data_IF_080627408794
#
_entry.id   IF_080627408794
#
_cell.length_a   1.000
_cell.length_b   1.000
_cell.length_c   1.000
_cell.angle_alpha   90.00
_cell.angle_beta   90.00
_cell.angle_gamma   90.00
#
_symmetry.space_group_name_H-M   'P 1'
#
loop_
_entity.id
_entity.type
_entity.pdbx_description
1 polymer ?
#
# COMPACT_ATOMS: atom_id res chain seq x y z
N UNK A 1 -69.82 6.71 46.51
CA UNK A 1 -70.57 5.72 46.02
C UNK A 1 -69.53 4.20 45.84
N UNK A 2 -69.21 3.53 46.33
CA UNK A 2 -70.36 2.12 46.27
C UNK A 2 -70.13 1.27 45.89
N UNK A 3 -70.11 -0.07 45.85
CA UNK A 3 -70.27 -1.55 45.11
C UNK A 3 -68.46 -2.01 45.12
N UNK A 4 -68.94 -3.00 45.73
CA UNK A 4 -69.37 -4.30 45.92
C UNK A 4 -68.98 -5.28 44.00
N UNK A 5 -69.18 -6.92 44.20
CA UNK A 5 -68.56 -8.08 44.89
C UNK A 5 -68.47 -8.94 43.77
N UNK A 6 -68.20 -10.16 43.75
CA UNK A 6 -68.13 -11.58 43.14
C UNK A 6 -67.35 -11.39 41.39
N UNK A 7 -66.75 -12.46 41.32
CA UNK A 7 -66.71 -13.63 41.64
C UNK A 7 -66.82 -14.81 40.42
N UNK A 8 -66.20 -15.58 39.93
CA UNK A 8 -66.11 -16.75 38.87
C UNK A 8 -64.89 -17.80 38.99
N UNK A 9 -64.35 -18.74 39.04
CA UNK A 9 -63.47 -19.82 38.89
C UNK A 9 -63.29 -19.94 37.24
N UNK A 10 -62.43 -20.87 37.65
CA UNK A 10 -61.83 -22.26 36.96
C UNK A 10 -60.19 -22.53 36.61
N UNK A 11 -59.66 -22.99 37.08
CA UNK A 11 -59.13 -24.68 36.83
C UNK A 11 -58.38 -24.71 35.53
N UNK A 12 -56.76 -24.84 35.69
CA UNK A 12 -56.48 -25.99 34.68
C UNK A 12 -54.55 -25.57 34.31
N UNK A 13 -54.41 -26.89 35.24
CA UNK A 13 -52.73 -27.41 35.45
C UNK A 13 -52.75 -27.93 34.09
N UNK A 14 -50.81 -26.98 33.59
CA UNK A 14 -50.67 -27.73 32.39
C UNK A 14 -48.82 -28.06 32.11
N UNK A 15 -48.40 -28.87 32.43
CA UNK A 15 -47.08 -29.50 33.01
C UNK A 15 -46.26 -29.28 31.74
N UNK A 16 -44.89 -28.82 32.63
CA UNK A 16 -43.48 -28.36 31.26
C UNK A 16 -43.10 -28.85 30.18
N UNK A 17 -42.45 -29.19 29.07
CA UNK A 17 -41.92 -29.91 27.99
C UNK A 17 -40.97 -30.94 28.69
N UNK A 18 -40.52 -32.26 28.30
CA UNK A 18 -39.64 -33.36 28.68
C UNK A 18 -37.89 -33.34 28.48
N UNK A 19 -37.19 -32.65 29.56
CA UNK A 19 -36.00 -32.86 29.24
C UNK A 19 -35.68 -34.31 28.42
N UNK A 20 -34.72 -34.20 27.56
CA UNK A 20 -34.03 -35.50 26.97
C UNK A 20 -33.05 -35.78 27.95
N UNK A 21 -32.97 -37.48 27.45
CA UNK A 21 -31.49 -38.13 28.13
C UNK A 21 -30.67 -38.47 27.39
N UNK A 22 -29.08 -38.48 27.61
CA UNK A 22 -28.67 -38.57 26.68
C UNK A 22 -28.19 -40.07 25.95
N UNK A 23 -28.33 -40.12 25.01
CA UNK A 23 -27.70 -41.87 24.14
C UNK A 23 -26.18 -41.89 24.14
N UNK A 24 -25.93 -43.32 24.65
CA UNK A 24 -24.58 -43.68 24.14
C UNK A 24 -23.66 -43.54 23.15
N UNK A 25 -22.28 -43.10 23.39
CA UNK A 25 -21.35 -43.25 21.90
C UNK A 25 -21.17 -45.04 21.61
N UNK A 26 -21.77 -44.96 20.60
CA UNK A 26 -21.35 -46.45 20.09
C UNK A 26 -19.89 -45.98 18.93
N UNK A 27 -18.98 -46.81 19.23
CA UNK A 27 -17.92 -46.96 17.95
C UNK A 27 -17.97 -47.01 16.59
N UNK A 28 -17.25 -46.38 16.11
CA UNK A 28 -16.68 -46.97 14.89
C UNK A 28 -17.30 -46.90 13.83
N UNK A 29 -17.48 -46.23 12.84
CA UNK A 29 -18.02 -45.96 11.49
C UNK A 29 -17.06 -44.64 10.71
N UNK A 30 -16.60 -44.93 9.42
CA UNK A 30 -15.60 -43.57 8.51
C UNK A 30 -16.56 -42.52 8.51
N UNK A 31 -16.01 -41.38 9.00
CA UNK A 31 -16.35 -40.19 8.60
C UNK A 31 -16.41 -39.71 7.29
N UNK A 32 -17.90 -40.00 6.98
CA UNK A 32 -18.14 -39.11 5.97
C UNK A 32 -18.50 -37.66 6.16
N UNK A 33 -17.52 -36.79 5.41
CA UNK A 33 -17.44 -34.97 5.74
C UNK A 33 -18.98 -34.73 5.28
N UNK A 34 -19.25 -34.53 7.02
CA UNK A 34 -20.92 -33.25 6.47
C UNK A 34 -20.70 -32.35 6.60
N UNK A 35 -21.52 -31.50 5.85
CA UNK A 35 -21.16 -30.28 5.40
C UNK A 35 -21.14 -29.21 6.08
N UNK A 36 -20.06 -29.52 7.07
CA UNK A 36 -20.70 -28.13 8.96
C UNK A 36 -19.03 -27.41 8.23
N UNK A 37 -17.94 -27.61 7.49
CA UNK A 37 -17.13 -26.92 7.68
C UNK A 37 -16.88 -25.80 5.97
N UNK A 38 -17.45 -25.77 5.46
CA UNK A 38 -17.52 -24.87 4.77
C UNK A 38 -17.35 -23.27 4.78
N UNK A 39 -16.88 -22.50 5.05
CA UNK A 39 -16.17 -21.26 5.19
C UNK A 39 -16.24 -20.30 4.05
N UNK A 40 -16.73 -18.91 4.53
CA UNK A 40 -16.60 -17.31 3.12
C UNK A 40 -15.14 -17.62 3.51
N UNK A 41 -14.42 -17.50 1.59
CA UNK A 41 -13.09 -16.73 1.30
C UNK A 41 -13.34 -15.43 2.01
N UNK A 42 -12.09 -14.52 2.35
CA UNK A 42 -12.73 -13.28 2.85
C UNK A 42 -11.36 -11.85 2.35
N UNK A 43 -11.72 -11.44 1.49
CA UNK A 43 -10.82 -10.88 0.72
C UNK A 43 -11.01 -8.88 1.42
N UNK A 44 -9.42 -8.53 1.71
CA UNK A 44 -9.55 -6.78 1.45
C UNK A 44 -8.18 -6.60 0.88
N UNK A 45 -9.16 -5.56 -0.11
CA UNK A 45 -8.15 -4.39 -0.94
C UNK A 45 -8.27 -2.88 -0.50
N UNK A 46 -6.75 -2.82 -0.12
CA UNK A 46 -6.42 -1.50 -0.02
C UNK A 46 -6.00 -0.65 -1.38
N UNK A 47 -6.69 0.29 -1.40
CA UNK A 47 -6.85 0.75 -2.51
C UNK A 47 -6.24 2.61 -2.93
N UNK A 48 -5.38 3.50 -3.25
CA UNK A 48 -5.96 4.44 -3.33
C UNK A 48 -6.63 5.01 -4.08
N UNK A 49 -7.44 6.20 -3.63
CA UNK A 49 -8.03 6.51 -4.72
C UNK A 49 -8.13 7.02 -6.08
N UNK A 50 -8.57 6.53 -7.07
CA UNK A 50 -8.29 6.28 -8.32
C UNK A 50 -6.95 5.03 -9.18
N UNK A 51 -6.91 4.05 -8.14
CA UNK A 51 -5.98 3.27 -8.78
C UNK A 51 -7.25 1.98 -9.69
N UNK A 52 -8.00 2.04 -9.40
CA UNK A 52 -9.06 0.77 -9.68
C UNK A 52 -9.55 -0.05 -8.52
N UNK A 53 -9.28 0.02 -7.13
CA UNK A 53 -9.72 -0.76 -6.40
C UNK A 53 -11.11 -1.45 -6.38
N UNK A 54 -11.77 -0.59 -6.71
CA UNK A 54 -13.29 -0.97 -7.05
C UNK A 54 -13.27 -1.86 -8.15
N UNK A 55 -13.09 -1.89 -9.12
CA UNK A 55 -12.67 -2.83 -10.52
C UNK A 55 -12.30 -3.88 -10.18
N UNK A 56 -11.85 -4.04 -9.45
CA UNK A 56 -10.62 -5.31 -9.00
C UNK A 56 -11.41 -5.86 -7.91
N UNK A 57 -12.41 -4.83 -7.26
CA UNK A 57 -13.68 -5.79 -6.63
C UNK A 57 -14.63 -6.14 -7.26
N UNK A 58 -15.22 -5.80 -8.53
CA UNK A 58 -15.96 -5.62 -9.25
C UNK A 58 -15.97 -7.09 -9.95
N UNK A 59 -14.44 -7.52 -10.24
CA UNK A 59 -13.80 -8.39 -11.15
C UNK A 59 -14.05 -9.67 -9.81
N UNK A 60 -13.55 -9.45 -9.01
CA UNK A 60 -13.83 -10.62 -7.93
C UNK A 60 -15.38 -11.13 -8.06
N UNK A 61 -16.35 -10.20 -7.73
CA UNK A 61 -17.64 -10.43 -7.42
C UNK A 61 -17.86 -11.34 -8.98
N UNK A 62 -17.90 -10.80 -10.09
CA UNK A 62 -17.68 -11.63 -11.59
C UNK A 62 -17.15 -12.84 -11.46
N UNK A 63 -16.04 -12.98 -11.20
CA UNK A 63 -15.57 -14.33 -11.06
C UNK A 63 -16.14 -15.08 -10.11
N UNK A 64 -16.53 -14.83 -8.91
CA UNK A 64 -17.40 -15.81 -7.86
C UNK A 64 -18.39 -15.50 -8.72
N UNK A 65 -19.38 -15.00 -9.18
CA UNK A 65 -21.02 -15.67 -9.40
C UNK A 65 -20.83 -16.55 -10.51
N UNK A 66 -19.97 -16.18 -11.73
CA UNK A 66 -19.67 -16.69 -12.67
C UNK A 66 -19.87 -18.54 -12.43
N UNK A 67 -18.80 -18.84 -11.37
CA UNK A 67 -18.15 -19.87 -11.02
C UNK A 67 -18.88 -20.64 -9.61
N UNK A 68 -20.18 -20.55 -9.72
CA UNK A 68 -20.97 -21.09 -8.59
C UNK A 68 -20.66 -20.80 -6.78
N UNK A 69 -20.17 -19.60 -6.47
CA UNK A 69 -20.42 -18.65 -5.58
C UNK A 69 -20.85 -17.40 -5.22
N UNK A 70 -21.95 -17.44 -4.37
CA UNK A 70 -21.94 -16.20 -3.79
C UNK A 70 -21.18 -14.78 -2.96
N UNK A 71 -21.48 -13.78 -4.04
CA UNK A 71 -20.14 -12.57 -3.47
C UNK A 71 -20.83 -11.86 -2.64
N UNK A 72 -20.24 -10.81 -1.80
CA UNK A 72 -20.62 -9.68 -1.50
C UNK A 72 -19.76 -8.77 -1.45
N UNK A 73 -19.55 -7.72 -1.57
CA UNK A 73 -18.32 -6.61 -1.49
C UNK A 73 -19.15 -5.05 -0.73
N UNK A 74 -18.14 -5.04 0.30
CA UNK A 74 -18.68 -3.77 1.09
C UNK A 74 -17.55 -2.68 0.40
N UNK A 75 -17.64 -1.13 1.11
CA UNK A 75 -16.87 -0.40 0.47
C UNK A 75 -16.72 0.44 2.19
N UNK A 76 -15.47 1.08 2.29
CA UNK A 76 -15.12 2.25 3.46
C UNK A 76 -14.28 3.55 2.51
N UNK A 77 -14.75 4.13 1.84
CA UNK A 77 -13.79 5.56 1.23
C UNK A 77 -13.25 6.10 2.17
N UNK A 78 -11.51 6.24 1.97
CA UNK A 78 -11.12 7.12 2.74
C UNK A 78 -11.70 8.68 2.56
N UNK A 79 -11.59 9.05 3.92
CA UNK A 79 -12.34 10.65 4.24
C UNK A 79 -11.14 11.47 3.58
N UNK A 80 -10.33 11.19 3.18
CA UNK A 80 -9.45 12.43 2.74
C UNK A 80 -9.11 12.22 1.51
N UNK A 81 -9.03 13.38 0.33
CA UNK A 81 -8.46 13.48 -0.73
C UNK A 81 -7.25 13.36 -0.98
N UNK A 82 -7.09 12.55 -1.81
CA UNK A 82 -5.67 11.52 -1.78
C UNK A 82 -4.76 11.46 -0.64
N UNK A 83 -5.16 10.78 0.08
CA UNK A 83 -4.44 10.14 1.42
C UNK A 83 -5.00 9.00 1.98
N UNK A 84 -6.15 9.07 1.75
CA UNK A 84 -7.03 7.79 2.47
C UNK A 84 -7.30 6.54 0.94
N UNK A 85 -6.97 5.63 2.31
CA UNK A 85 -6.86 4.34 1.47
C UNK A 85 -8.89 4.15 1.18
N UNK A 86 -8.49 4.04 0.15
CA UNK A 86 -10.26 3.15 0.44
C UNK A 86 -10.12 1.35 0.39
N UNK A 87 -10.50 0.83 1.59
CA UNK A 87 -10.89 -0.46 1.60
C UNK A 87 -11.99 -1.12 1.00
N UNK A 88 -11.92 -1.72 0.06
CA UNK A 88 -12.89 -2.70 -0.28
C UNK A 88 -12.58 -4.14 0.38
N UNK A 89 -13.70 -4.79 1.04
CA UNK A 89 -14.17 -6.35 1.47
C UNK A 89 -14.74 -7.03 0.55
N UNK A 90 -15.01 -8.38 0.52
CA UNK A 90 -15.44 -9.15 -0.22
C UNK A 90 -15.32 -10.38 0.64
N UNK A 91 -16.47 -10.96 0.58
CA UNK A 91 -16.61 -12.50 1.38
C UNK A 91 -16.87 -13.44 -0.34
N UNK A 92 -16.45 -14.24 -0.43
CA UNK A 92 -17.37 -15.45 -1.16
C UNK A 92 -17.27 -16.91 -0.57
N UNK A 93 -18.72 -17.23 -1.07
CA UNK A 93 -19.60 -18.65 -0.15
C UNK A 93 -19.62 -19.96 -1.47
N UNK A 94 -19.19 -20.99 -1.46
CA UNK A 94 -19.86 -21.74 -2.22
C UNK A 94 -21.33 -21.99 -2.07
N UNK A 95 -21.90 -21.93 -3.72
CA UNK A 95 -23.25 -22.60 -3.53
C UNK A 95 -23.73 -23.61 -3.01
N UNK A 96 -22.91 -24.72 -3.50
CA UNK A 96 -22.91 -26.01 -3.46
C UNK A 96 -23.17 -26.27 -2.28
N UNK A 97 -22.29 -25.67 -0.87
CA UNK A 97 -22.11 -26.07 0.37
C UNK A 97 -23.62 -24.66 1.02
N UNK A 98 -24.76 -24.18 0.52
CA UNK A 98 -25.51 -23.82 1.11
C UNK A 98 -26.89 -24.36 1.37
N UNK A 99 -27.34 -24.72 1.84
CA UNK A 99 -28.92 -25.75 1.99
C UNK A 99 -30.00 -24.97 1.50
N UNK A 100 -30.63 -25.67 0.67
CA UNK A 100 -31.45 -25.54 -0.49
C UNK A 100 -32.89 -24.42 0.47
N UNK A 101 -32.66 -23.27 -0.22
CA UNK A 101 -34.16 -21.80 0.23
C UNK A 101 -33.27 -21.69 1.17
N UNK A 102 -31.44 -21.84 1.38
CA UNK A 102 -31.02 -20.54 2.61
C UNK A 102 -30.00 -19.63 1.52
N UNK A 103 -29.72 -18.61 2.30
CA UNK A 103 -28.73 -17.75 1.93
C UNK A 103 -27.70 -17.66 2.77
N UNK A 104 -26.22 -17.52 2.60
CA UNK A 104 -25.51 -17.52 3.07
C UNK A 104 -25.29 -15.83 4.23
N UNK A 105 -24.83 -15.84 5.21
CA UNK A 105 -25.02 -14.71 5.92
C UNK A 105 -23.32 -14.37 6.10
N UNK A 106 -22.65 -12.59 5.34
CA UNK A 106 -21.78 -12.40 4.96
C UNK A 106 -21.56 -11.26 5.81
N UNK A 107 -19.47 -11.05 6.34
CA UNK A 107 -19.46 -10.15 7.15
C UNK A 107 -19.77 -8.96 6.38
N UNK A 108 -19.85 -7.51 7.06
CA UNK A 108 -19.79 -6.05 6.26
C UNK A 108 -18.61 -5.66 6.48
N UNK A 109 -17.91 -6.38 7.35
CA UNK A 109 -16.30 -4.97 7.25
C UNK A 109 -15.39 -6.73 7.57
N UNK A 110 -13.99 -6.48 7.30
CA UNK A 110 -12.55 -7.49 7.64
C UNK A 110 -12.46 -7.33 9.00
N UNK A 111 -12.74 -8.92 9.59
CA UNK A 111 -11.83 -8.71 11.13
C UNK A 111 -10.31 -9.11 11.24
N UNK A 112 -9.69 -8.55 12.25
CA UNK A 112 -8.15 -8.29 11.85
C UNK A 112 -8.03 -9.60 12.43
N UNK A 113 -6.81 -10.16 11.86
CA UNK A 113 -6.34 -11.80 11.96
C UNK A 113 -7.10 -13.10 10.68
N UNK A 114 -8.66 -12.49 10.92
CA UNK A 114 -9.25 -14.09 9.94
C UNK A 114 -9.74 -13.38 7.93
N UNK A 115 -8.89 -12.28 7.95
CA UNK A 115 -8.18 -12.08 6.39
C UNK A 115 -7.60 -13.13 5.76
N UNK A 116 -8.29 -13.53 4.54
CA UNK A 116 -7.52 -14.61 4.13
C UNK A 116 -6.36 -13.96 2.96
N UNK A 117 -7.42 -12.98 1.82
CA UNK A 117 -6.37 -12.26 1.10
C UNK A 117 -5.98 -11.02 1.22
N UNK A 118 -5.17 -10.33 1.50
CA UNK A 118 -4.88 -8.99 1.47
C UNK A 118 -4.30 -8.76 0.28
N UNK A 119 -4.77 -7.25 -0.41
CA UNK A 119 -4.17 -6.56 -1.74
C UNK A 119 -4.03 -5.55 -1.28
N UNK A 120 -2.73 -4.68 -1.52
CA UNK A 120 -2.26 -3.55 -1.32
C UNK A 120 -1.87 -2.89 -2.54
N UNK A 121 -2.73 -2.10 -3.08
CA UNK A 121 -2.44 -1.65 -4.57
C UNK A 121 -0.78 -0.04 -4.00
N UNK A 122 -0.25 -0.39 -3.74
CA UNK A 122 0.54 0.85 -2.62
C UNK A 122 1.41 0.33 -1.86
N UNK A 123 2.61 0.82 -1.49
CA UNK A 123 3.23 0.10 -0.71
C UNK A 123 2.89 0.60 0.89
N UNK A 124 2.82 2.13 0.58
CA UNK A 124 2.05 2.58 2.20
C UNK A 124 0.46 2.06 2.23
N UNK A 125 -0.08 1.68 1.48
CA UNK A 125 -1.45 0.82 1.99
C UNK A 125 -0.94 -1.06 1.96
N UNK A 126 -0.01 -1.11 1.89
CA UNK A 126 0.61 -2.18 2.27
C UNK A 126 0.86 -1.93 4.07
N UNK A 127 1.67 -1.16 4.32
CA UNK A 127 1.98 -0.46 5.34
C UNK A 127 0.31 -0.27 6.52
N UNK A 128 -0.76 0.32 5.92
CA UNK A 128 -1.61 0.21 6.60
C UNK A 128 -2.70 -1.31 7.13
N UNK A 129 -2.73 -1.55 5.79
CA UNK A 129 -3.13 -3.31 5.89
C UNK A 129 -2.56 -4.21 7.15
N UNK A 130 -1.19 -3.55 7.52
CA UNK A 130 -0.18 -4.02 8.33
C UNK A 130 -0.77 -3.70 9.92
N UNK A 131 -1.13 -2.02 9.91
CA UNK A 131 -1.52 -1.48 11.06
C UNK A 131 -2.68 -1.75 11.68
N UNK A 132 -3.45 -2.31 10.85
CA UNK A 132 -5.34 -2.29 10.80
C UNK A 132 -5.14 -3.95 11.30
N UNK A 133 -3.89 -4.73 10.98
CA UNK A 133 -3.89 -6.86 11.48
C UNK A 133 -4.51 -6.91 10.67
N UNK A 134 -4.80 -6.48 9.29
CA UNK A 134 -5.65 -7.55 8.51
C UNK A 134 -5.08 -8.68 7.94
N UNK A 135 -3.19 -8.39 7.98
CA UNK A 135 -2.70 -9.91 7.85
C UNK A 135 -2.14 -10.45 8.79
N UNK A 136 -1.85 -11.23 8.74
CA UNK A 136 -1.71 -12.81 9.88
C UNK A 136 -1.04 -13.71 8.97
N UNK A 137 0.01 -14.27 10.18
CA UNK A 137 0.70 -15.27 9.74
C UNK A 137 0.38 -16.45 9.18
N UNK A 138 -0.96 -16.66 10.17
CA UNK A 138 -1.09 -17.81 10.32
C UNK A 138 -2.35 -18.07 9.08
N UNK A 139 -2.87 -17.05 8.14
CA UNK A 139 -3.91 -17.51 7.27
C UNK A 139 -3.53 -16.89 6.11
N UNK A 140 -2.64 -15.70 5.92
CA UNK A 140 -3.22 -14.23 4.99
C UNK A 140 -2.08 -14.41 4.08
N UNK A 141 -2.74 -14.96 2.81
CA UNK A 141 -1.49 -14.26 1.46
C UNK A 141 -1.90 -13.05 1.26
N UNK A 142 -0.52 -12.04 1.34
CA UNK A 142 -0.59 -10.86 1.02
C UNK A 142 0.12 -10.35 -0.53
N UNK A 143 -0.55 -9.79 -1.11
CA UNK A 143 -0.12 -9.14 -2.26
C UNK A 143 -0.19 -8.15 -2.31
N UNK A 144 1.37 -7.30 -2.46
CA UNK A 144 1.08 -5.86 -2.31
C UNK A 144 2.16 -5.21 -3.53
N UNK A 145 1.57 -4.36 -4.27
CA UNK A 145 2.87 -3.41 -5.25
C UNK A 145 4.02 -2.40 -4.06
N UNK A 146 5.10 -2.42 -4.83
CA UNK A 146 6.02 -1.90 -4.36
C UNK A 146 6.69 -0.46 -4.26
N UNK A 147 5.37 -0.15 -5.55
CA UNK A 147 5.59 0.81 -6.46
C UNK A 147 5.13 2.32 -4.48
N UNK A 148 5.69 3.44 -5.00
CA UNK A 148 5.54 4.27 -3.62
C UNK A 148 5.32 5.64 -4.08
N UNK A 149 3.79 6.20 -3.74
CA UNK A 149 3.44 7.55 -4.14
C UNK A 149 3.36 8.43 -2.45
N UNK A 150 4.42 9.47 -2.79
CA UNK A 150 4.52 9.96 -1.14
C UNK A 150 3.44 10.82 -0.53
N UNK A 151 3.17 10.32 0.79
CA UNK A 151 1.84 10.84 1.72
C UNK A 151 2.52 12.35 1.74
N UNK A 152 1.79 13.19 2.03
CA UNK A 152 1.60 14.51 2.33
C UNK A 152 3.05 14.74 3.38
N UNK A 153 2.59 13.56 4.89
CA UNK A 153 3.43 13.87 5.68
C UNK A 153 5.41 13.80 5.46
N UNK A 154 4.97 12.66 4.53
CA UNK A 154 6.50 12.63 3.57
C UNK A 154 6.89 13.65 2.64
N UNK A 155 6.16 14.80 2.43
CA UNK A 155 6.11 15.50 1.19
C UNK A 155 6.58 16.65 2.11
N UNK A 156 6.06 17.22 3.36
CA UNK A 156 6.37 18.08 4.04
C UNK A 156 7.52 18.10 5.28
N UNK A 157 8.04 17.40 5.30
CA UNK A 157 9.36 16.82 6.47
C UNK A 157 10.11 17.77 5.69
N UNK A 158 10.93 18.36 6.48
CA UNK A 158 11.96 19.39 6.32
C UNK A 158 13.44 18.55 6.07
N UNK A 159 13.36 17.23 6.12
CA UNK A 159 14.41 16.02 5.64
C UNK A 159 14.06 14.97 4.96
N UNK A 160 14.85 13.48 4.66
CA UNK A 160 14.21 12.33 4.24
C UNK A 160 12.74 11.96 5.18
N UNK A 161 11.41 12.52 4.92
CA UNK A 161 10.42 12.04 5.88
C UNK A 161 9.80 10.73 5.36
N UNK A 162 10.50 9.73 4.69
CA UNK A 162 9.63 8.38 4.16
C UNK A 162 9.89 7.76 4.91
N UNK A 163 9.01 6.67 5.65
CA UNK A 163 9.19 5.47 5.57
C UNK A 163 10.27 4.74 4.96
N UNK A 164 10.70 3.95 6.13
CA UNK A 164 11.80 3.04 5.32
C UNK A 164 11.15 1.60 4.78
N UNK A 165 10.79 1.92 2.93
CA UNK A 165 10.29 0.58 2.54
C UNK A 165 10.77 0.01 3.03
N UNK A 166 12.02 -0.83 3.18
CA UNK A 166 12.47 -2.27 3.37
C UNK A 166 11.80 -2.45 4.82
N UNK A 167 12.48 -1.38 6.09
CA UNK A 167 11.21 -2.21 7.07
C UNK A 167 9.64 -2.17 6.84
N UNK A 168 9.05 -1.51 5.86
CA UNK A 168 7.58 -2.32 5.88
C UNK A 168 7.56 -3.49 5.05
N UNK A 169 8.46 -3.65 3.47
CA UNK A 169 8.12 -4.84 3.07
C UNK A 169 8.87 -6.12 3.77
N UNK A 170 9.61 -5.94 4.69
CA UNK A 170 10.25 -6.74 6.10
C UNK A 170 8.94 -7.02 7.19
N UNK A 171 8.66 -6.65 7.55
CA UNK A 171 7.14 -6.53 8.30
C UNK A 171 6.39 -7.29 7.37
N UNK A 172 5.75 -6.94 6.20
CA UNK A 172 4.86 -7.58 5.35
C UNK A 172 5.04 -9.22 5.11
N UNK A 173 6.51 -9.43 4.62
CA UNK A 173 7.22 -10.87 4.85
C UNK A 173 7.00 -11.55 5.86
N UNK A 174 6.89 -10.83 7.11
CA UNK A 174 6.74 -11.53 8.32
C UNK A 174 5.60 -11.79 8.86
N UNK A 175 4.47 -10.76 8.76
CA UNK A 175 3.13 -10.40 8.82
C UNK A 175 2.57 -11.46 7.81
N UNK A 176 2.75 -12.19 7.28
CA UNK A 176 1.96 -12.62 6.23
C UNK A 176 2.09 -14.30 6.44
N UNK A 177 1.40 -14.79 6.05
CA UNK A 177 1.70 -16.74 5.78
C UNK A 177 2.14 -16.65 4.34
N UNK A 178 2.06 -15.79 3.31
CA UNK A 178 2.79 -16.19 2.27
C UNK A 178 2.74 -14.36 1.54
N UNK A 179 3.54 -13.94 1.01
CA UNK A 179 3.81 -12.67 0.55
C UNK A 179 4.58 -12.54 -0.49
N UNK A 180 3.98 -11.87 -1.27
CA UNK A 180 3.96 -11.76 -3.01
C UNK A 180 3.81 -9.89 -2.84
N UNK A 181 5.44 -9.67 -3.38
CA UNK A 181 5.38 -8.43 -3.56
C UNK A 181 6.42 -7.99 -5.35
N UNK A 182 5.74 -7.22 -5.90
CA UNK A 182 6.30 -6.79 -6.81
C UNK A 182 6.02 -5.28 -7.39
N UNK A 183 7.12 -4.20 -8.31
CA UNK A 183 5.77 -2.94 -8.65
C UNK A 183 5.07 -3.68 -9.62
N UNK A 184 4.06 -3.84 -9.22
CA UNK A 184 2.82 -3.60 -10.06
C UNK A 184 2.07 -2.63 -11.24
N UNK A 185 2.23 -1.83 -10.34
CA UNK A 185 2.23 -0.49 -11.37
C UNK A 185 3.31 -0.19 -12.53
N UNK A 186 4.10 -0.50 -12.34
CA UNK A 186 5.42 -0.78 -13.29
C UNK A 186 5.05 -1.68 -14.64
N UNK A 187 4.23 -2.65 -14.09
CA UNK A 187 4.11 -3.78 -14.81
C UNK A 187 2.87 -3.42 -15.48
N UNK A 188 2.23 -2.72 -14.65
CA UNK A 188 0.68 -1.91 -15.48
C UNK A 188 0.90 -0.90 -16.86
N UNK A 189 2.11 0.10 -16.35
CA UNK A 189 2.36 0.75 -17.38
C UNK A 189 3.28 0.51 -18.26
N UNK A 190 3.93 -0.45 -18.08
CA UNK A 190 4.39 -1.26 -19.20
C UNK A 190 3.50 -2.19 -20.63
N UNK A 191 2.37 -2.60 -19.77
CA UNK A 191 1.53 -3.21 -20.21
C UNK A 191 0.35 -1.71 -21.10
N UNK A 192 0.50 -0.71 -20.93
CA UNK A 192 -0.41 0.07 -21.13
C UNK A 192 -1.77 0.03 -20.50
N UNK A 193 -1.80 -0.18 -19.16
CA UNK A 193 -3.29 -0.44 -18.71
C UNK A 193 -3.08 -0.47 -16.60
N UNK A 194 -3.90 -0.35 -16.31
CA UNK A 194 -3.87 0.21 -14.67
C UNK A 194 -3.66 -1.31 -14.10
N UNK A 195 -3.22 -0.69 -12.55
CA UNK A 195 -2.49 -1.82 -11.76
C UNK A 195 -3.40 -3.03 -11.23
N UNK A 196 -4.70 -2.70 -11.54
CA UNK A 196 -6.22 -3.46 -10.94
C UNK A 196 -5.91 -5.07 -11.96
N UNK A 197 -5.08 -4.96 -13.17
CA UNK A 197 -4.86 -6.17 -13.94
C UNK A 197 -3.86 -7.11 -13.63
N UNK A 198 -2.56 -6.32 -12.76
CA UNK A 198 -1.47 -7.03 -12.73
C UNK A 198 -1.81 -7.46 -11.00
N UNK A 199 -2.31 -6.85 -10.13
CA UNK A 199 -2.53 -7.29 -9.05
C UNK A 199 -3.55 -8.55 -9.08
N UNK A 200 -4.71 -8.32 -9.90
CA UNK A 200 -5.61 -9.77 -10.10
C UNK A 200 -4.85 -10.78 -10.72
N UNK A 201 -4.08 -10.42 -11.36
CA UNK A 201 -3.16 -11.71 -12.34
C UNK A 201 -2.16 -12.40 -11.33
N UNK A 202 -1.29 -11.22 -10.37
CA UNK A 202 -0.68 -11.89 -9.09
C UNK A 202 -1.56 -12.75 -8.14
N UNK A 203 -2.39 -12.23 -7.71
CA UNK A 203 -3.66 -12.95 -7.18
C UNK A 203 -3.97 -14.65 -7.70
N UNK A 204 -4.23 -14.58 -9.05
CA UNK A 204 -4.35 -15.68 -9.55
C UNK A 204 -3.38 -16.74 -9.73
N UNK A 205 -2.20 -16.24 -9.47
CA UNK A 205 -0.92 -17.34 -9.41
C UNK A 205 -0.67 -17.73 -8.09
N UNK A 206 -1.86 -17.14 -7.01
CA UNK A 206 -1.45 -17.76 -6.09
C UNK A 206 -1.91 -19.22 -5.65
N UNK A 207 -2.57 -19.19 -6.23
CA UNK A 207 -3.72 -20.38 -6.27
C UNK A 207 -4.71 -20.47 -4.91
N UNK A 208 -5.25 -19.08 -4.66
CA UNK A 208 -5.56 -19.12 -2.95
C UNK A 208 -7.25 -19.14 -3.11
N UNK A 209 -7.51 -19.06 -3.97
CA UNK A 209 -8.92 -18.87 -4.68
C UNK A 209 -9.09 -20.22 -5.60
N UNK A 210 -10.14 -20.65 -5.61
CA UNK A 210 -11.01 -22.10 -5.82
C UNK A 210 -11.01 -21.71 -7.45
N UNK A 211 -10.51 -21.06 -8.57
CA UNK A 211 -10.75 -21.22 -9.65
C UNK A 211 -9.57 -20.86 -10.17
N UNK A 212 -9.16 -21.53 -11.62
CA UNK A 212 -8.68 -21.23 -13.03
C UNK A 212 -8.25 -19.94 -13.75
N UNK A 213 -7.10 -20.12 -14.01
CA UNK A 213 -6.23 -18.96 -14.29
C UNK A 213 -7.10 -18.47 -16.04
N UNK A 214 -7.97 -19.26 -16.70
CA UNK A 214 -8.83 -19.29 -17.61
C UNK A 214 -10.39 -18.41 -17.21
N UNK A 215 -10.55 -18.68 -15.52
CA UNK A 215 -11.93 -18.02 -15.52
C UNK A 215 -11.70 -16.60 -15.03
N UNK A 216 -10.46 -16.28 -14.72
CA UNK A 216 -9.61 -15.09 -14.35
C UNK A 216 -9.86 -14.51 -15.71
N UNK A 217 -8.89 -14.54 -16.60
CA UNK A 217 -9.10 -14.44 -18.04
C UNK A 217 -10.12 -13.95 -18.79
N UNK A 218 -11.58 -14.74 -18.21
CA UNK A 218 -12.58 -14.69 -18.93
C UNK A 218 -13.54 -13.33 -18.13
N UNK A 219 -13.32 -13.39 -16.94
CA UNK A 219 -13.80 -11.97 -16.21
C UNK A 219 -13.13 -10.97 -16.78
N UNK A 220 -11.89 -10.58 -17.15
CA UNK A 220 -11.15 -10.08 -18.00
C UNK A 220 -11.98 -9.65 -18.82
N UNK A 221 -12.17 -10.49 -19.94
CA UNK A 221 -12.61 -10.61 -21.39
C UNK A 221 -14.29 -10.01 -21.20
N UNK A 222 -15.49 -10.63 -20.30
CA UNK A 222 -16.51 -9.77 -19.99
C UNK A 222 -16.20 -8.83 -19.85
N UNK A 223 -15.40 -8.16 -18.78
CA UNK A 223 -15.14 -6.31 -18.36
C UNK A 223 -15.59 -5.42 -19.81
N UNK A 224 -15.10 -6.17 -21.11
CA UNK A 224 -15.07 -5.41 -22.45
C UNK A 224 -14.21 -4.06 -22.36
N UNK A 225 -13.64 -3.37 -21.18
CA UNK A 225 -12.89 -2.02 -21.42
C UNK A 225 -11.62 -2.12 -21.49
N UNK A 226 -10.65 -2.03 -22.30
CA UNK A 226 -9.08 -2.44 -22.50
C UNK A 226 -8.87 -3.99 -22.09
N UNK A 227 -9.08 -4.67 -22.84
CA UNK A 227 -9.18 -5.94 -22.55
C UNK A 227 -7.73 -6.72 -22.94
N UNK A 228 -7.29 -6.17 -23.98
CA UNK A 228 -6.10 -6.68 -24.40
C UNK A 228 -4.65 -6.40 -23.48
N UNK A 229 -5.04 -4.78 -23.09
CA UNK A 229 -4.07 -4.29 -22.18
C UNK A 229 -4.55 -5.11 -20.79
N UNK A 230 -5.38 -5.07 -20.08
CA UNK A 230 -5.45 -6.03 -19.39
C UNK A 230 -5.11 -7.34 -19.09
N UNK A 231 -5.14 -8.00 -19.82
CA UNK A 231 -4.87 -9.21 -20.25
C UNK A 231 -3.49 -9.52 -19.97
N UNK A 232 -2.64 -8.42 -21.19
CA UNK A 232 -1.18 -8.45 -20.82
C UNK A 232 -0.59 -7.95 -19.80
N UNK A 233 -0.93 -7.16 -18.50
CA UNK A 233 -0.99 -6.43 -17.17
C UNK A 233 -1.02 -7.62 -16.50
N UNK A 234 -2.32 -8.35 -16.95
CA UNK A 234 -2.63 -9.50 -15.59
C UNK A 234 -1.71 -10.80 -15.91
N UNK A 235 -1.00 -11.58 -17.17
CA UNK A 235 0.00 -12.56 -17.38
C UNK A 235 1.36 -11.96 -17.17
N UNK A 236 2.06 -10.47 -16.76
CA UNK A 236 2.86 -9.61 -16.57
C UNK A 236 2.45 -10.12 -14.88
N UNK A 237 1.69 -9.57 -14.32
CA UNK A 237 1.51 -9.97 -12.45
C UNK A 237 1.36 -11.49 -12.63
N UNK A 238 0.98 -11.94 -13.16
CA UNK A 238 1.24 -13.81 -13.02
C UNK A 238 2.26 -14.20 -12.93
N UNK A 239 2.88 -14.11 -14.07
CA UNK A 239 4.29 -14.73 -14.31
C UNK A 239 5.58 -14.37 -13.08
N UNK A 240 5.10 -12.97 -12.19
CA UNK A 240 5.91 -12.70 -11.59
C UNK A 240 5.76 -12.91 -10.39
N UNK A 241 4.33 -13.24 -9.96
CA UNK A 241 3.82 -13.99 -8.65
C UNK A 241 4.29 -15.41 -8.62
N UNK A 242 4.52 -15.89 -9.60
CA UNK A 242 4.34 -17.43 -9.61
C UNK A 242 5.78 -16.95 -9.67
N UNK A 243 6.69 -16.83 -10.08
CA UNK A 243 8.60 -16.59 -9.67
C UNK A 243 8.89 -15.95 -8.46
N UNK A 244 8.26 -15.33 -7.95
CA UNK A 244 8.20 -15.07 -6.25
C UNK A 244 8.00 -16.24 -4.87
N UNK A 245 7.29 -17.15 -5.11
CA UNK A 245 6.94 -18.46 -4.75
C UNK A 245 8.17 -18.96 -4.75
N UNK A 246 9.56 -18.98 -5.25
CA UNK A 246 10.53 -19.33 -4.54
C UNK A 246 11.16 -18.52 -3.53
N UNK A 247 11.33 -18.59 -2.40
CA UNK A 247 12.29 -18.02 -1.38
C UNK A 247 13.12 -17.73 -1.94
N UNK A 248 13.33 -15.91 -2.49
CA UNK A 248 14.52 -15.20 -2.76
C UNK A 248 15.21 -14.86 -1.76
N UNK A 249 15.97 -15.12 -1.24
CA UNK A 249 17.02 -14.37 0.27
C UNK A 249 17.94 -13.49 -0.77
N UNK A 250 17.60 -12.13 -1.27
CA UNK A 250 19.12 -11.34 -1.64
C UNK A 250 18.70 -10.21 -0.96
N UNK A 251 18.35 -9.40 -0.23
CA UNK A 251 18.94 -7.95 0.12
C UNK A 251 20.36 -8.19 -0.28
N UNK A 252 20.51 -7.25 -1.31
CA UNK A 252 21.54 -6.20 -1.90
C UNK A 252 21.73 -5.07 -1.18
N UNK A 253 22.21 -4.40 -0.10
CA UNK A 253 22.45 -3.63 0.88
C UNK A 253 23.88 -3.49 1.48
N UNK A 254 24.41 -3.46 0.51
CA UNK A 254 26.08 -3.10 0.90
C UNK A 254 26.23 -1.68 1.23
N UNK A 255 26.92 -1.62 1.98
CA UNK A 255 27.48 0.02 2.47
C UNK A 255 27.95 0.75 1.19
N UNK A 256 26.85 1.39 0.48
CA UNK A 256 27.16 2.55 -0.56
C UNK A 256 27.66 3.49 0.05
N UNK A 257 29.22 3.26 -0.71
CA UNK A 257 29.89 4.66 -0.54
C UNK A 257 28.96 5.85 -1.15
N UNK A 258 28.94 6.84 -0.16
CA UNK A 258 27.81 8.06 0.10
C UNK A 258 28.56 8.51 -0.93
N UNK A 259 28.61 8.95 -2.22
CA UNK A 259 29.06 9.62 -3.14
C UNK A 259 28.50 10.83 -3.23
N UNK A 260 29.33 12.28 -3.52
CA UNK A 260 28.87 13.31 -3.35
C UNK A 260 28.10 13.63 -4.67
N UNK A 261 27.00 14.47 -4.78
CA UNK A 261 25.99 14.29 -5.82
C UNK A 261 26.56 15.15 -7.14
N UNK A 262 26.68 15.29 -8.48
CA UNK A 262 27.43 16.23 -8.98
C UNK A 262 26.94 17.47 -8.84
N UNK A 263 27.22 18.69 -8.78
CA UNK A 263 26.31 20.25 -8.84
C UNK A 263 26.69 20.72 -9.69
N UNK A 264 26.92 20.72 -10.77
CA UNK A 264 27.49 21.24 -12.20
C UNK A 264 28.44 22.07 -12.03
N UNK A 265 29.52 22.48 -13.22
CA UNK A 265 30.70 23.10 -13.29
C UNK A 265 30.36 24.32 -12.76
N UNK A 266 29.52 25.12 -12.69
CA UNK A 266 29.59 26.62 -11.70
C UNK A 266 29.82 26.34 -10.22
N UNK A 267 29.55 25.36 -9.82
CA UNK A 267 29.65 24.57 -7.96
C UNK A 267 30.78 24.13 -7.89
N UNK A 268 31.47 23.77 -8.90
CA UNK A 268 32.98 22.72 -9.21
C UNK A 268 33.97 23.45 -7.75
N UNK A 269 34.16 24.47 -7.68
CA UNK A 269 34.93 25.22 -6.55
C UNK A 269 34.32 24.98 -5.07
N UNK A 270 33.02 25.05 -5.00
CA UNK A 270 32.49 25.06 -3.82
C UNK A 270 32.47 23.64 -3.65
N UNK A 271 31.99 22.73 -4.47
CA UNK A 271 32.30 21.10 -4.34
C UNK A 271 33.62 20.88 -3.73
N UNK A 272 34.62 21.19 -4.57
CA UNK A 272 36.40 20.80 -4.23
C UNK A 272 36.06 21.52 -2.75
N UNK A 273 35.66 22.39 -2.33
CA UNK A 273 35.69 23.15 -1.23
C UNK A 273 35.34 22.06 0.25
N UNK A 274 33.97 21.69 -0.22
CA UNK A 274 33.06 20.67 0.69
C UNK A 274 34.22 19.24 0.67
N UNK A 275 34.87 18.58 -0.57
CA UNK A 275 35.47 17.30 -0.03
C UNK A 275 36.74 17.97 0.96
N UNK A 276 37.47 19.15 0.70
CA UNK A 276 39.09 19.45 1.51
C UNK A 276 38.41 19.44 2.98
N UNK A 277 37.47 20.27 2.91
CA UNK A 277 37.25 20.80 4.26
C UNK A 277 36.18 19.81 5.28
N UNK A 278 35.01 19.70 4.96
CA UNK A 278 34.29 18.87 5.85
C UNK A 278 33.91 17.09 5.64
N UNK A 279 33.18 16.76 6.97
CA UNK A 279 33.46 15.19 6.81
C UNK A 279 32.71 14.84 5.53
N UNK A 280 33.11 13.49 4.91
CA UNK A 280 31.94 12.84 4.43
C UNK A 280 30.81 12.56 4.11
N UNK A 281 30.49 12.26 5.33
CA UNK A 281 29.21 11.85 5.90
C UNK A 281 28.19 13.04 6.03
N UNK A 282 28.63 14.05 5.79
CA UNK A 282 28.03 15.51 5.36
C UNK A 282 28.22 16.17 3.83
N UNK A 283 28.82 15.51 3.14
CA UNK A 283 29.21 16.07 1.78
C UNK A 283 27.58 16.17 1.16
N UNK A 284 26.66 14.61 1.03
CA UNK A 284 25.09 15.04 0.47
C UNK A 284 24.83 16.18 0.79
N UNK A 285 24.30 16.68 2.04
CA UNK A 285 23.54 17.88 2.40
C UNK A 285 23.97 19.26 2.70
N UNK A 286 25.66 19.13 2.11
CA UNK A 286 26.35 20.24 1.96
C UNK A 286 25.90 20.56 1.00
N UNK A 287 26.38 19.67 -0.26
CA UNK A 287 26.01 19.83 -2.11
C UNK A 287 24.57 19.99 -1.82
N UNK A 288 23.85 19.62 -1.23
CA UNK A 288 22.48 19.78 -1.78
C UNK A 288 21.78 21.83 -1.43
N UNK A 289 22.46 21.78 0.04
CA UNK A 289 22.65 23.17 0.39
C UNK A 289 23.36 24.22 -0.48
N UNK A 290 24.52 24.04 -1.13
CA UNK A 290 25.44 25.27 -2.24
C UNK A 290 24.29 25.10 -3.55
N UNK A 291 23.71 24.01 -4.01
CA UNK A 291 22.86 23.79 -5.26
C UNK A 291 21.53 24.90 -4.91
N UNK A 292 21.11 24.86 -3.57
CA UNK A 292 19.60 25.45 -3.49
C UNK A 292 20.01 27.17 -2.99
N UNK A 293 21.46 26.97 -2.79
CA UNK A 293 21.24 28.54 -2.20
C UNK A 293 21.95 29.30 -3.45
N UNK A 294 22.68 28.56 -4.41
CA UNK A 294 23.24 29.42 -5.94
C UNK A 294 21.46 29.62 -6.61
N UNK A 295 21.09 28.12 -6.81
CA UNK A 295 19.77 28.64 -7.44
C UNK A 295 18.94 30.19 -6.54
N UNK A 296 18.57 30.50 -5.60
CA UNK A 296 18.10 30.87 -4.47
C UNK A 296 18.55 32.16 -4.80
N UNK A 297 19.89 32.72 -5.07
CA UNK A 297 20.67 33.75 -4.80
C UNK A 297 21.66 34.11 -6.02
N UNK A 298 22.69 33.44 -5.83
CA UNK A 298 24.04 33.14 -6.30
C UNK A 298 24.73 32.36 -5.84
N UNK A 299 26.78 31.99 -6.43
CA UNK A 299 27.59 31.42 -6.13
C UNK A 299 28.24 31.76 -4.73
N UNK A 300 27.89 32.92 -4.63
CA UNK A 300 28.85 33.71 -3.39
C UNK A 300 27.64 33.45 -1.92
N UNK A 301 26.22 33.56 -2.27
CA UNK A 301 25.73 33.28 -1.19
C UNK A 301 25.83 31.86 -0.94
N UNK A 302 25.95 31.12 -1.92
CA UNK A 302 26.03 29.45 -1.46
C UNK A 302 27.72 29.69 -1.04
N UNK A 303 28.26 30.32 -1.13
CA UNK A 303 30.14 30.38 -0.39
C UNK A 303 29.56 30.99 0.75
N UNK A 304 29.20 31.67 1.31
CA UNK A 304 28.91 32.53 2.32
C UNK A 304 28.16 31.49 3.60
N UNK A 305 26.90 30.11 2.74
CA UNK A 305 26.41 29.49 3.16
C UNK A 305 27.89 28.50 4.07
N UNK A 306 28.68 28.32 3.09
CA UNK A 306 30.18 26.92 3.82
C UNK A 306 31.14 28.12 5.03
N UNK A 307 31.42 29.36 4.37
CA UNK A 307 31.98 30.35 5.73
C UNK A 307 31.13 30.34 6.83
N UNK A 308 29.84 30.09 6.66
CA UNK A 308 28.86 29.97 8.06
C UNK A 308 29.30 28.83 9.03
N UNK A 309 29.43 27.64 7.99
CA UNK A 309 29.51 26.13 8.94
C UNK A 309 30.97 25.66 9.08
N UNK A 310 31.92 26.52 8.09
CA UNK A 310 33.30 25.93 8.97
C UNK A 310 33.76 26.46 9.89
N UNK A 311 33.72 27.87 11.28
CA UNK A 311 33.49 27.82 12.82
C UNK A 311 33.03 26.36 13.20
N UNK A 312 32.29 26.03 12.85
CA UNK A 312 31.94 24.85 14.19
C UNK A 312 32.68 23.57 13.63
N UNK A 313 33.07 23.17 12.91
CA UNK A 313 34.06 22.14 12.74
C UNK A 313 35.22 22.28 14.07
N UNK A 314 35.74 23.29 14.65
CA UNK A 314 36.37 23.02 15.70
C UNK A 314 35.90 23.46 17.31
N UNK A 315 34.56 23.25 17.36
CA UNK A 315 33.69 23.57 18.09
C UNK A 315 32.62 21.94 18.06
N UNK A 316 32.75 21.00 17.74
CA UNK A 316 31.88 19.61 17.60
C UNK A 316 32.65 19.07 18.91
N UNK A 317 31.50 18.47 19.49
CA UNK A 317 31.97 17.30 19.92
C UNK A 317 33.02 16.73 20.20
N UNK A 318 33.46 15.92 20.97
CA UNK A 318 34.64 14.77 20.60
C UNK A 318 34.04 13.07 20.03
N UNK A 319 32.61 12.84 20.68
CA UNK A 319 31.85 11.68 19.95
C UNK A 319 31.68 12.43 17.91
N UNK A 320 32.69 11.05 17.40
CA UNK A 320 32.68 11.35 16.07
C UNK A 320 31.15 11.22 15.31
N UNK A 321 30.27 10.11 15.82
CA UNK A 321 29.02 10.20 15.68
C UNK A 321 28.37 11.31 16.06
N UNK A 322 28.31 11.58 16.94
CA UNK A 322 27.10 13.18 17.78
C UNK A 322 27.84 14.06 16.41
N UNK A 323 29.11 14.42 16.48
CA UNK A 323 29.51 15.22 15.97
C UNK A 323 29.05 15.48 14.28
N UNK A 324 29.28 14.16 13.62
CA UNK A 324 28.86 14.21 12.44
C UNK A 324 27.18 14.78 12.33
N UNK A 325 26.33 13.81 12.85
CA UNK A 325 24.75 14.21 12.91
C UNK A 325 24.54 15.27 13.07
N UNK A 326 25.04 16.06 14.27
CA UNK A 326 25.23 17.61 14.84
C UNK A 326 25.43 18.48 13.42
N UNK A 327 26.69 18.32 12.57
CA UNK A 327 26.86 19.12 11.64
C UNK A 327 26.53 19.07 10.45
N UNK A 328 25.80 17.48 9.77
CA UNK A 328 24.70 17.31 9.14
C UNK A 328 23.49 18.38 9.18
N UNK A 329 22.86 17.41 10.55
CA UNK A 329 21.68 18.31 10.49
C UNK A 329 21.62 20.28 10.96
N UNK A 330 23.08 20.87 11.56
CA UNK A 330 23.10 21.94 11.41
C UNK A 330 23.17 22.60 9.62
N UNK A 331 23.76 21.99 9.26
CA UNK A 331 24.10 22.00 7.47
C UNK A 331 22.82 22.30 6.61
N UNK A 332 22.06 21.50 7.13
CA UNK A 332 20.63 21.35 6.23
C UNK A 332 19.66 22.25 6.81
N UNK A 333 19.29 22.65 8.21
CA UNK A 333 19.14 23.57 8.60
C UNK A 333 19.36 24.98 8.21
N UNK A 334 20.58 25.50 8.75
CA UNK A 334 21.20 26.23 7.47
C UNK A 334 20.94 27.19 6.30
N UNK A 335 21.18 25.96 5.72
CA UNK A 335 20.75 26.22 3.81
C UNK A 335 18.82 26.54 3.73
N UNK A 336 18.71 25.90 4.57
CA UNK A 336 17.02 26.31 4.91
C UNK A 336 16.54 27.44 5.05
N UNK A 337 17.27 28.13 6.32
CA UNK A 337 17.17 29.47 6.93
C UNK A 337 17.77 30.28 6.01
N UNK A 338 18.62 30.01 5.08
CA UNK A 338 19.31 31.05 4.39
C UNK A 338 18.94 31.40 3.33
N UNK A 339 17.21 30.54 2.67
CA UNK A 339 16.65 31.20 1.92
C UNK A 339 15.15 30.67 2.12
N UNK A 340 14.41 31.67 1.63
CA UNK A 340 13.07 31.72 1.70
C UNK A 340 11.89 31.97 0.81
N UNK A 341 11.25 31.03 0.08
CA UNK A 341 10.09 30.73 -0.25
C UNK A 341 8.54 31.41 -0.48
N UNK A 342 9.11 32.62 -0.57
CA UNK A 342 7.88 33.48 -1.16
C UNK A 342 7.13 33.45 -2.00
N UNK A 343 5.76 33.96 -2.32
CA UNK A 343 5.22 34.05 -2.91
C UNK A 343 5.55 33.97 -4.56
N UNK A 344 6.47 34.95 -4.96
CA UNK A 344 7.33 35.61 -5.94
C UNK A 344 8.41 34.44 -6.63
N UNK A 345 9.09 33.33 -5.49
CA UNK A 345 9.99 32.15 -6.21
C UNK A 345 9.21 31.19 -6.11
N UNK A 346 8.05 31.23 -5.37
CA UNK A 346 7.38 29.81 -5.50
C UNK A 346 6.81 30.05 -7.26
N UNK A 347 6.14 31.42 -7.59
CA UNK A 347 5.82 31.65 -9.17
C UNK A 347 6.84 31.40 -10.37
N UNK A 348 8.11 31.51 -9.73
CA UNK A 348 9.36 31.68 -10.78
C UNK A 348 9.74 30.19 -10.69
N UNK A 349 9.73 29.36 -9.30
CA UNK A 349 9.72 27.85 -9.45
C UNK A 349 8.40 27.22 -10.53
N UNK A 350 7.30 27.82 -10.11
CA UNK A 350 6.05 26.95 -11.09
C UNK A 350 5.86 27.45 -12.50
N UNK A 351 6.51 28.72 -13.03
CA UNK A 351 6.86 29.27 -14.40
C UNK A 351 7.86 28.95 -15.13
N UNK A 352 8.84 28.51 -14.49
CA UNK A 352 9.65 27.51 -15.72
C UNK A 352 9.85 26.87 -16.43
N UNK A 353 10.51 26.88 -17.38
CA UNK A 353 10.09 25.90 -18.88
C UNK A 353 10.51 24.35 -18.64
N UNK A 354 11.65 24.65 -17.62
CA UNK A 354 12.44 22.79 -17.07
C UNK A 354 11.02 22.02 -16.38
N UNK A 355 10.45 22.80 -15.82
CA UNK A 355 9.08 22.53 -14.37
C UNK A 355 8.21 22.10 -16.02
N UNK A 356 7.58 22.95 -16.98
CA UNK A 356 6.62 22.32 -17.88
C UNK A 356 7.12 21.16 -18.93
N UNK A 357 8.08 21.10 -19.25
CA UNK A 357 8.82 20.30 -19.79
C UNK A 357 8.79 19.15 -19.34
N UNK A 358 9.18 18.78 -18.01
CA UNK A 358 8.96 17.63 -16.95
C UNK A 358 7.77 16.86 -16.88
N UNK A 359 6.93 18.47 -16.46
CA UNK A 359 5.57 17.88 -16.35
C UNK A 359 5.09 17.35 -17.71
N UNK A 360 5.34 17.88 -18.82
CA UNK A 360 4.50 17.29 -20.26
C UNK A 360 5.46 16.04 -20.16
N UNK A 361 6.59 15.55 -20.11
CA UNK A 361 7.22 14.26 -19.98
C UNK A 361 5.87 13.45 -19.52
N UNK A 362 6.02 14.23 -17.88
CA UNK A 362 5.68 13.09 -16.66
C UNK A 362 3.65 12.81 -17.03
N UNK A 363 2.72 13.62 -18.33
CA UNK A 363 1.85 13.30 -18.40
C UNK A 363 1.69 12.67 -20.11
N UNK A 364 2.54 12.32 -20.71
CA UNK A 364 2.64 12.01 -21.84
C UNK A 364 2.10 13.06 -22.99
N UNK A 365 1.88 14.64 -22.87
CA UNK A 365 1.19 15.66 -22.99
C UNK A 365 1.82 15.14 -24.70
N UNK A 366 0.58 15.65 -25.46
CA UNK A 366 0.37 15.24 -26.75
C UNK A 366 0.26 16.37 -27.27
N UNK A 367 0.90 16.59 -28.92
CA UNK A 367 1.67 18.30 -29.36
C UNK A 367 -0.13 18.91 -29.56
N UNK A 368 -1.27 18.37 -29.61
CA UNK A 368 -2.40 18.85 -29.58
C UNK A 368 -2.86 19.19 -28.06
N UNK A 369 -2.49 19.16 -26.75
CA UNK A 369 -2.40 19.04 -25.83
C UNK A 369 -1.99 20.24 -25.32
N UNK A 370 -2.87 21.42 -24.30
CA UNK A 370 -2.16 22.13 -23.59
C UNK A 370 -1.86 22.17 -22.14
N UNK A 371 -0.98 22.72 -21.41
CA UNK A 371 -0.45 22.63 -20.27
C UNK A 371 -1.50 24.04 -19.44
N UNK A 372 -2.09 24.12 -19.17
CA UNK A 372 -2.89 25.25 -18.30
C UNK A 372 -1.91 25.67 -16.94
#
# INVERSE_FOLDING_TARGET
>A
MSTAADSLQANGSRAGPPQAKPVPLDGGTRHALTNRDARSITIAILAMGGEGGGVLADWLVDLAEQNGYYAQTTSVPGVAQRTGATVYYLEMFPEAATPAGCMPVMALSPVPGEVDVVIASELMEAGRALQRGLVSAERTTFVASTHRVFSMTERTAMGDGRVSSDKLLAGARAAAQQFISADFAQLAEDSGSLISPSLYGALAATGRLPFSREQFEATIRRGGVGVNASLKAFAAGFAVAQSSAIPAVAATSGPGTVHMPAVGARLAGLAARIQQHFPPACHVTLAAGIVRLADYQDVAYADSYLNRLQPLLARLPDDAALATDLLDDTARHLALWMSYEDTVRVADLKTRRSRFARVGGEVNLSSKQHLG
#
